data_IF_181218478486
#
_entry.id   IF_181218478486
#
_cell.length_a   1.000
_cell.length_b   1.000
_cell.length_c   1.000
_cell.angle_alpha   90.00
_cell.angle_beta   90.00
_cell.angle_gamma   90.00
#
_symmetry.space_group_name_H-M   'P 1'
#
loop_
_entity.id
_entity.type
_entity.pdbx_description
1 polymer ?
#
# COMPACT_ATOMS: atom_id res chain seq x y z
N UNK A 1 12.33 -11.28 5.90
CA UNK A 1 11.41 -12.19 5.04
C UNK A 1 10.12 -11.69 4.16
N UNK A 2 10.20 -11.45 2.91
CA UNK A 2 9.19 -10.62 1.97
C UNK A 2 7.73 -11.46 2.34
N UNK A 3 7.13 -10.34 2.26
CA UNK A 3 5.35 -11.22 2.51
C UNK A 3 4.66 -10.78 1.39
N UNK A 4 3.98 -11.61 1.04
CA UNK A 4 2.98 -11.40 -0.19
C UNK A 4 1.86 -10.71 0.45
N UNK A 5 1.21 -9.77 -0.72
CA UNK A 5 0.24 -9.17 -0.59
C UNK A 5 -0.51 -9.03 -1.68
N UNK A 6 -1.91 -8.83 -2.18
CA UNK A 6 -2.97 -8.96 -3.39
C UNK A 6 -3.48 -7.71 -3.22
N UNK A 7 -3.64 -6.96 -4.58
CA UNK A 7 -4.32 -5.27 -4.14
C UNK A 7 -4.59 -5.23 -5.63
N UNK A 8 -5.54 -4.67 -5.42
CA UNK A 8 -6.15 -3.68 -6.65
C UNK A 8 -5.63 -2.56 -6.72
N UNK A 9 -5.01 -2.47 -7.62
CA UNK A 9 -3.81 -0.85 -8.14
C UNK A 9 -4.08 0.00 -9.52
N UNK A 10 -4.44 1.53 -9.49
CA UNK A 10 -5.02 1.87 -9.99
C UNK A 10 -3.84 2.73 -10.53
N UNK A 11 -3.46 3.04 -12.06
CA UNK A 11 -2.18 3.60 -12.52
C UNK A 11 -2.59 4.71 -13.21
N UNK A 12 -1.88 6.00 -13.39
CA UNK A 12 -1.91 7.09 -13.78
C UNK A 12 -0.61 7.44 -14.76
N UNK A 13 -0.25 6.63 -16.25
CA UNK A 13 0.67 6.98 -16.21
C UNK A 13 2.22 5.80 -15.86
N UNK A 14 3.17 6.12 -14.99
CA UNK A 14 4.01 5.51 -14.44
C UNK A 14 3.79 5.81 -12.62
N UNK A 15 2.51 6.39 -12.07
CA UNK A 15 1.97 6.63 -10.96
C UNK A 15 0.88 5.88 -10.57
N UNK A 16 1.17 5.41 -9.22
CA UNK A 16 -0.19 4.69 -8.61
C UNK A 16 -0.99 6.13 -8.02
N UNK A 17 -2.23 5.56 -8.49
CA UNK A 17 -3.38 6.79 -7.92
C UNK A 17 -4.13 6.65 -6.54
N UNK A 18 -4.52 4.85 -6.70
CA UNK A 18 -4.94 4.13 -5.45
C UNK A 18 -3.87 2.53 -5.58
N UNK A 19 -4.03 1.92 -4.41
CA UNK A 19 -3.90 0.64 -3.91
C UNK A 19 -4.81 0.14 -3.20
N UNK A 20 -5.39 -0.90 -3.16
CA UNK A 20 -6.58 -1.24 -2.18
C UNK A 20 -6.80 -2.32 -2.19
N UNK A 21 -6.81 -3.48 -0.61
CA UNK A 21 -6.76 -4.66 -0.90
C UNK A 21 -8.44 -5.00 -1.87
N UNK A 22 -8.28 -6.17 -2.35
CA UNK A 22 -9.17 -6.52 -3.66
C UNK A 22 -11.21 -6.60 -2.84
N UNK A 23 -11.00 -6.95 -1.76
CA UNK A 23 -12.69 -6.67 -0.73
C UNK A 23 -12.60 -5.41 -0.54
N UNK A 24 -11.87 -4.18 -0.48
CA UNK A 24 -11.90 -3.04 -0.58
C UNK A 24 -12.05 -1.83 -1.56
N UNK A 25 -11.99 -2.59 -2.72
CA UNK A 25 -12.53 -2.25 -4.12
C UNK A 25 -13.40 -2.29 -4.17
N UNK A 26 -14.65 -2.50 -3.68
CA UNK A 26 -15.77 -2.89 -3.98
C UNK A 26 -16.71 -1.32 -4.14
N UNK A 27 -15.86 -0.05 -4.43
CA UNK A 27 -16.74 1.15 -4.64
C UNK A 27 -15.51 1.94 -5.66
N UNK A 28 -14.59 1.24 -6.67
CA UNK A 28 -13.80 2.05 -7.76
C UNK A 28 -15.26 1.71 -8.65
N UNK A 29 -15.60 3.15 -9.18
CA UNK A 29 -16.03 3.56 -10.19
C UNK A 29 -16.02 2.94 -11.31
N UNK A 30 -14.61 3.18 -11.74
CA UNK A 30 -13.57 2.25 -13.02
C UNK A 30 -12.88 0.78 -12.78
N UNK A 31 -13.74 -0.16 -12.56
CA UNK A 31 -13.19 -1.26 -12.70
C UNK A 31 -12.51 -1.30 -13.56
N UNK A 32 -12.53 -0.92 -14.83
CA UNK A 32 -11.85 -1.39 -15.92
C UNK A 32 -9.94 -0.51 -15.69
N UNK A 33 -9.94 0.14 -14.95
CA UNK A 33 -8.90 1.01 -14.15
C UNK A 33 -8.09 0.14 -13.43
N UNK A 34 -8.25 -0.50 -12.59
CA UNK A 34 -7.90 -0.98 -11.37
C UNK A 34 -7.16 -2.82 -12.06
N UNK A 35 -6.04 -2.74 -12.00
CA UNK A 35 -5.46 -4.15 -12.24
C UNK A 35 -5.37 -5.22 -10.73
N UNK A 36 -5.58 -6.03 -11.00
CA UNK A 36 -5.29 -7.22 -9.61
C UNK A 36 -3.85 -7.59 -9.89
N UNK A 37 -2.89 -7.42 -8.97
CA UNK A 37 -1.41 -7.36 -9.21
C UNK A 37 -1.11 -8.23 -7.67
N UNK A 38 -0.32 -9.48 -7.52
CA UNK A 38 0.49 -10.17 -6.92
C UNK A 38 1.68 -9.32 -7.07
N UNK A 39 2.00 -8.77 -5.35
CA UNK A 39 2.69 -7.84 -4.62
C UNK A 39 3.79 -8.32 -3.76
N UNK A 40 5.24 -8.02 -3.49
CA UNK A 40 5.65 -8.43 -2.42
C UNK A 40 6.55 -7.34 -1.91
N UNK A 41 6.80 -7.36 -0.25
CA UNK A 41 6.69 -6.33 0.43
C UNK A 41 8.28 -7.04 1.48
N UNK A 42 8.79 -5.97 1.62
CA UNK A 42 9.71 -6.26 3.20
C UNK A 42 9.19 -5.61 4.25
N UNK A 43 8.29 -6.11 5.01
CA UNK A 43 8.16 -5.71 6.38
C UNK A 43 8.72 -4.74 7.14
N UNK A 44 8.43 -3.76 7.52
CA UNK A 44 9.31 -3.26 8.68
C UNK A 44 9.53 -4.09 10.15
N UNK A 45 9.95 -4.24 11.00
CA UNK A 45 10.76 -4.66 12.08
C UNK A 45 9.49 -3.44 13.07
N UNK A 46 9.46 -4.29 13.84
CA UNK A 46 8.85 -3.02 15.39
C UNK A 46 10.10 -1.95 15.80
N UNK A 47 11.05 -2.20 15.43
CA UNK A 47 12.03 -1.40 15.95
C UNK A 47 12.03 -0.07 15.07
N UNK A 48 12.16 -0.54 13.98
CA UNK A 48 12.24 0.28 12.96
C UNK A 48 10.58 0.94 13.02
N UNK A 49 9.47 0.56 12.85
CA UNK A 49 8.12 1.53 13.64
C UNK A 49 8.66 2.46 14.94
N UNK A 50 9.21 1.80 15.49
CA UNK A 50 9.41 2.74 16.96
C UNK A 50 10.48 3.76 16.52
N UNK A 51 11.38 3.49 15.70
CA UNK A 51 12.10 4.55 15.51
C UNK A 51 11.62 5.60 14.62
N UNK A 52 10.87 5.39 13.65
CA UNK A 52 10.04 5.99 12.65
C UNK A 52 9.39 7.12 13.96
N UNK A 53 8.20 6.76 14.97
CA UNK A 53 7.51 7.56 15.47
C UNK A 53 8.29 8.38 16.54
N UNK A 54 9.75 8.40 16.96
CA UNK A 54 10.50 9.19 18.06
C UNK A 54 10.98 10.36 17.12
N UNK A 55 11.12 10.11 15.65
CA UNK A 55 11.15 11.17 14.60
C UNK A 55 10.30 12.02 14.45
N UNK A 56 8.71 11.81 14.98
CA UNK A 56 7.99 12.71 14.35
C UNK A 56 7.73 13.83 15.05
N UNK A 57 8.43 15.22 14.84
CA UNK A 57 8.89 16.07 14.77
C UNK A 57 7.16 16.99 15.99
N UNK A 58 6.38 16.41 15.48
CA UNK A 58 5.17 16.50 16.17
C UNK A 58 4.87 16.12 17.49
N UNK A 59 5.63 15.24 17.74
CA UNK A 59 5.96 14.68 19.51
C UNK A 59 6.93 15.39 20.63
N UNK A 60 7.83 16.30 19.72
CA UNK A 60 8.60 17.46 20.26
C UNK A 60 7.95 18.96 21.18
#
# INVERSE_FOLDING_TARGET
MRKKVELNIRFMGNKVLCAKSPINCKGCIHKSNCEELELFYYPYTKKEIEECFKNDERIR
#
